data_IF_682212890263
#
_entry.id   IF_682212890263
#
_cell.length_a   1.000
_cell.length_b   1.000
_cell.length_c   1.000
_cell.angle_alpha   90.00
_cell.angle_beta   90.00
_cell.angle_gamma   90.00
#
_symmetry.space_group_name_H-M   'P 1'
#
loop_
_entity.id
_entity.type
_entity.pdbx_description
1 polymer ?
#
# COMPACT_ATOMS: atom_id res chain seq x y z
N UNK A 1 -70.54 8.48 25.31
CA UNK A 1 -69.51 7.53 24.95
C UNK A 1 -68.90 7.27 23.74
N UNK A 2 -67.53 7.06 23.72
CA UNK A 2 -66.92 6.85 22.90
C UNK A 2 -65.78 8.18 22.18
N UNK A 3 -64.46 8.24 22.55
CA UNK A 3 -63.35 9.29 22.40
C UNK A 3 -62.88 8.36 21.58
N UNK A 4 -62.85 8.20 20.17
CA UNK A 4 -61.76 7.75 19.36
C UNK A 4 -60.15 8.25 19.54
N UNK A 5 -58.99 7.62 20.33
CA UNK A 5 -58.00 7.81 20.30
C UNK A 5 -57.16 7.50 18.79
N UNK A 6 -57.15 8.32 18.10
CA UNK A 6 -55.80 8.12 16.93
C UNK A 6 -54.46 7.90 17.54
N UNK A 7 -54.37 6.86 18.21
CA UNK A 7 -52.98 6.59 18.48
C UNK A 7 -51.91 6.98 16.81
N UNK A 8 -51.27 8.09 16.84
CA UNK A 8 -50.72 8.18 15.67
C UNK A 8 -48.98 7.51 15.98
N UNK A 9 -48.65 6.13 15.29
CA UNK A 9 -47.78 6.08 15.89
C UNK A 9 -46.16 6.75 14.85
N UNK A 10 -46.03 7.20 15.67
CA UNK A 10 -44.61 8.03 15.10
C UNK A 10 -43.37 7.04 14.85
N UNK A 11 -43.30 6.67 13.26
CA UNK A 11 -42.40 5.98 12.51
C UNK A 11 -41.36 6.86 12.72
N UNK A 12 -40.36 7.20 13.78
CA UNK A 12 -39.19 7.51 13.83
C UNK A 12 -38.43 6.81 12.77
N UNK A 13 -38.18 7.53 11.15
CA UNK A 13 -37.21 6.90 10.60
C UNK A 13 -36.19 7.93 11.12
N UNK A 14 -35.33 7.56 12.49
CA UNK A 14 -34.27 8.12 12.36
C UNK A 14 -33.30 7.92 11.47
N UNK A 15 -32.66 8.68 10.48
CA UNK A 15 -31.78 8.25 9.38
C UNK A 15 -30.64 7.73 10.51
N UNK A 16 -30.11 6.59 10.50
CA UNK A 16 -28.85 6.36 10.79
C UNK A 16 -27.89 6.71 10.12
N UNK A 17 -26.57 7.68 10.27
CA UNK A 17 -25.58 7.62 9.71
C UNK A 17 -24.81 6.50 9.35
N UNK A 18 -25.00 6.12 7.93
CA UNK A 18 -24.50 4.45 7.70
C UNK A 18 -22.59 4.67 7.79
N UNK A 19 -22.66 4.66 8.76
CA UNK A 19 -21.19 3.88 9.33
C UNK A 19 -21.09 2.81 8.16
N UNK A 20 -20.42 2.79 7.36
CA UNK A 20 -19.46 1.57 6.37
C UNK A 20 -18.57 1.24 7.24
N UNK A 21 -18.84 0.19 7.68
CA UNK A 21 -17.23 -0.45 8.27
C UNK A 21 -16.36 -1.10 7.20
N UNK A 22 -14.82 -0.83 7.65
CA UNK A 22 -14.04 -1.36 6.72
C UNK A 22 -14.21 -2.78 6.42
N UNK A 23 -14.17 -3.34 5.37
CA UNK A 23 -14.12 -4.02 4.55
C UNK A 23 -12.67 -4.72 4.78
N UNK A 24 -12.07 -5.96 4.75
CA UNK A 24 -11.18 -6.60 5.25
C UNK A 24 -10.44 -6.66 3.90
N UNK A 25 -9.41 -6.49 3.61
CA UNK A 25 -8.60 -6.63 2.72
C UNK A 25 -8.86 -7.97 1.71
N UNK A 26 -8.61 -8.75 2.84
CA UNK A 26 -8.94 -10.54 2.02
C UNK A 26 -10.15 -10.25 1.30
N UNK A 27 -10.80 -9.92 1.44
CA UNK A 27 -12.68 -10.11 1.08
C UNK A 27 -12.18 -9.12 -0.27
N UNK A 28 -11.94 -8.31 0.02
CA UNK A 28 -11.85 -7.35 -1.42
C UNK A 28 -10.70 -7.91 -2.75
N UNK A 29 -10.00 -8.73 -2.28
CA UNK A 29 -8.71 -9.70 -3.15
C UNK A 29 -9.34 -10.95 -3.52
N UNK A 30 -9.33 -11.51 -4.28
CA UNK A 30 -9.93 -12.99 -4.63
C UNK A 30 -8.58 -13.42 -3.94
N UNK A 31 -9.28 -14.77 -3.36
CA UNK A 31 -8.12 -15.48 -2.50
C UNK A 31 -6.78 -16.30 -3.00
N UNK A 32 -6.08 -15.53 -4.22
CA UNK A 32 -5.17 -16.03 -5.22
C UNK A 32 -4.42 -15.32 -4.90
N UNK A 33 -4.40 -13.95 -4.26
CA UNK A 33 -4.01 -13.07 -3.39
C UNK A 33 -2.75 -13.36 -2.16
N UNK A 34 -1.58 -13.18 -2.52
CA UNK A 34 -1.03 -13.39 -1.14
C UNK A 34 -0.73 -12.69 -0.47
N UNK A 35 -0.37 -12.84 0.94
CA UNK A 35 -0.65 -12.21 2.34
C UNK A 35 -0.14 -10.92 1.90
N UNK A 36 1.08 -11.22 1.63
CA UNK A 36 2.47 -10.02 1.42
C UNK A 36 1.67 -8.50 0.32
N UNK A 37 0.77 -9.38 -0.45
CA UNK A 37 0.56 -7.84 -1.23
C UNK A 37 -0.52 -7.18 -0.72
N UNK A 38 -1.88 -8.17 0.14
CA UNK A 38 -2.50 -7.36 0.82
C UNK A 38 -2.05 -6.28 2.08
N UNK A 39 -1.08 -7.02 2.28
CA UNK A 39 -0.16 -6.09 3.43
C UNK A 39 0.58 -4.66 2.98
N UNK A 40 0.98 -4.64 1.66
CA UNK A 40 1.27 -3.69 0.95
C UNK A 40 0.26 -2.67 0.48
N UNK A 41 -0.89 -3.28 0.41
CA UNK A 41 -2.27 -2.27 0.00
C UNK A 41 -2.88 -1.65 1.08
N UNK A 42 -2.52 -2.20 3.01
CA UNK A 42 -3.02 -1.56 3.91
C UNK A 42 -2.28 -0.53 4.05
N UNK A 43 -0.33 -0.34 4.00
CA UNK A 43 0.32 0.79 3.95
C UNK A 43 0.33 1.67 3.36
N UNK A 44 -0.33 1.25 1.70
CA UNK A 44 -0.14 2.29 0.95
C UNK A 44 -1.62 2.79 1.25
N UNK A 45 -2.97 2.58 1.11
CA UNK A 45 -4.47 3.13 1.55
C UNK A 45 -4.29 3.82 2.02
N UNK A 46 -4.34 3.96 3.44
CA UNK A 46 -4.14 4.70 4.72
C UNK A 46 -5.17 5.80 4.42
N UNK A 47 -5.97 6.70 4.70
CA UNK A 47 -6.88 7.83 4.82
C UNK A 47 -6.13 8.81 5.53
N UNK A 48 -5.35 8.86 6.81
CA UNK A 48 -4.39 9.48 7.35
C UNK A 48 -2.84 9.54 6.48
N UNK A 49 -2.63 10.55 5.72
CA UNK A 49 -1.24 10.92 5.09
C UNK A 49 -0.54 10.60 6.05
N UNK A 50 -0.36 10.62 7.40
CA UNK A 50 1.01 10.72 7.96
C UNK A 50 1.07 9.19 8.30
N UNK A 51 0.22 8.47 7.96
CA UNK A 51 0.08 7.15 8.27
C UNK A 51 0.62 6.27 7.35
N UNK A 52 0.59 7.16 5.99
CA UNK A 52 1.01 6.12 4.94
C UNK A 52 2.42 5.85 5.05
N UNK A 53 2.94 4.66 4.55
CA UNK A 53 3.90 4.40 4.45
C UNK A 53 4.73 4.80 2.87
N UNK A 54 5.77 5.66 3.38
CA UNK A 54 6.62 6.21 2.17
C UNK A 54 6.85 5.22 0.98
N UNK A 55 6.74 5.44 0.00
CA UNK A 55 6.55 4.41 -1.78
C UNK A 55 8.16 3.62 -1.82
N UNK A 56 9.47 4.14 -1.61
CA UNK A 56 10.59 3.73 -1.34
C UNK A 56 10.49 2.84 0.16
N UNK A 57 9.95 2.90 0.92
CA UNK A 57 9.86 2.17 2.12
C UNK A 57 9.00 0.66 1.84
N UNK A 58 8.01 1.03 1.04
CA UNK A 58 6.98 0.14 0.90
C UNK A 58 8.15 -0.80 -0.55
N UNK A 59 8.82 -0.44 -1.06
CA UNK A 59 9.65 -1.08 -2.33
C UNK A 59 10.92 -1.83 -1.45
N UNK A 60 10.90 -1.84 0.17
CA UNK A 60 11.96 -2.66 0.93
C UNK A 60 10.83 -3.59 1.48
N UNK A 61 9.49 -3.44 1.28
CA UNK A 61 8.97 -4.93 1.65
C UNK A 61 8.86 -6.30 1.32
N UNK A 62 9.20 -7.65 1.96
CA UNK A 62 8.99 -9.07 1.51
C UNK A 62 8.33 -8.74 0.29
N UNK A 63 7.13 -8.56 -0.26
CA UNK A 63 6.72 -8.67 -1.72
C UNK A 63 7.55 -8.57 -2.55
N UNK A 64 8.06 -7.72 -2.28
CA UNK A 64 9.52 -7.36 -3.49
C UNK A 64 10.57 -8.38 -3.38
N UNK A 65 10.97 -9.02 -2.26
CA UNK A 65 12.44 -9.96 -2.04
C UNK A 65 12.70 -10.92 -3.65
N UNK A 66 10.94 -11.44 -3.92
CA UNK A 66 11.37 -12.11 -5.48
C UNK A 66 12.02 -11.52 -6.60
N UNK A 67 12.05 -10.12 -6.62
CA UNK A 67 12.54 -9.66 -7.18
C UNK A 67 14.21 -9.47 -7.30
N UNK A 68 14.37 -9.01 -6.22
CA UNK A 68 15.43 -8.74 -5.47
C UNK A 68 16.77 -9.84 -5.66
N UNK A 69 15.84 -11.35 -5.27
CA UNK A 69 16.67 -12.38 -5.32
C UNK A 69 16.84 -12.80 -6.28
N UNK A 70 15.97 -13.15 -7.98
CA UNK A 70 15.71 -13.26 -8.93
C UNK A 70 16.89 -12.35 -9.88
N UNK A 71 18.30 -12.80 -10.29
CA UNK A 71 19.27 -12.28 -10.84
C UNK A 71 18.70 -12.22 -12.50
N UNK A 72 17.98 -11.58 -12.98
CA UNK A 72 17.65 -11.68 -14.35
C UNK A 72 18.12 -10.38 -14.71
N UNK A 73 18.45 -10.47 -16.10
CA UNK A 73 19.66 -9.24 -16.51
C UNK A 73 18.24 -8.23 -17.14
N UNK A 74 17.05 -8.40 -17.25
CA UNK A 74 15.81 -7.58 -17.19
C UNK A 74 15.48 -6.69 -16.19
N UNK A 75 15.55 -7.34 -14.92
CA UNK A 75 15.37 -6.88 -13.65
C UNK A 75 16.17 -5.88 -12.91
N UNK A 76 17.68 -5.63 -13.86
CA UNK A 76 19.08 -4.90 -13.60
C UNK A 76 18.23 -3.13 -13.29
N UNK A 77 17.39 -3.01 -14.62
CA UNK A 77 16.53 -1.54 -14.98
C UNK A 77 15.62 -1.67 -13.85
N UNK A 78 15.64 -1.96 -12.81
CA UNK A 78 14.38 -2.02 -12.13
C UNK A 78 14.90 -1.41 -9.98
N UNK A 79 16.41 -1.82 -10.41
CA UNK A 79 17.56 -1.25 -9.65
C UNK A 79 18.11 0.09 -9.67
N UNK A 80 18.36 0.70 -11.35
CA UNK A 80 18.95 1.81 -11.85
C UNK A 80 18.42 3.24 -10.67
N UNK A 81 18.15 3.37 -9.47
CA UNK A 81 18.13 4.41 -8.47
C UNK A 81 19.25 5.95 -9.43
N UNK A 82 18.74 6.84 -9.34
CA UNK A 82 19.40 8.25 -9.06
C UNK A 82 19.85 8.46 -7.90
N UNK A 83 20.97 9.21 -7.44
CA UNK A 83 21.53 9.95 -6.71
C UNK A 83 20.06 10.95 -6.01
N UNK A 84 19.67 11.30 -6.52
CA UNK A 84 18.64 12.33 -6.30
C UNK A 84 16.92 11.35 -6.26
N UNK A 85 16.35 10.57 -6.29
CA UNK A 85 15.96 9.40 -6.07
C UNK A 85 16.43 9.04 -4.11
N UNK A 86 17.38 8.91 -3.81
CA UNK A 86 17.73 8.07 -2.64
C UNK A 86 18.11 9.27 -1.39
N UNK A 87 18.33 10.38 -1.96
CA UNK A 87 18.43 11.69 -0.91
C UNK A 87 18.09 11.60 0.29
N UNK A 88 16.84 11.28 0.74
CA UNK A 88 15.81 10.66 2.36
C UNK A 88 16.37 9.16 2.33
N UNK A 89 17.36 8.76 1.92
CA UNK A 89 17.28 7.40 2.59
C UNK A 89 18.64 6.90 3.34
N UNK A 90 18.87 5.88 4.43
CA UNK A 90 19.62 5.58 5.09
C UNK A 90 20.38 4.77 4.02
N UNK A 91 22.01 4.54 4.70
CA UNK A 91 22.72 3.52 3.37
C UNK A 91 22.75 2.37 3.65
N UNK A 92 21.71 1.90 5.29
CA UNK A 92 20.82 0.75 5.36
C UNK A 92 19.95 0.22 5.08
N UNK A 93 19.50 1.14 4.48
CA UNK A 93 17.94 0.85 3.68
C UNK A 93 18.54 0.90 2.11
N UNK A 94 19.21 1.60 1.68
CA UNK A 94 20.10 1.16 0.23
C UNK A 94 20.20 -0.16 0.43
N UNK A 95 21.00 -0.43 0.83
CA UNK A 95 21.80 -2.23 1.05
C UNK A 95 20.77 -3.29 0.35
N UNK A 96 18.89 -2.97 1.17
CA UNK A 96 18.17 -3.05 1.33
C UNK A 96 17.61 -3.10 -0.18
N UNK A 97 17.81 -1.83 -0.83
CA UNK A 97 17.23 -1.45 -2.20
C UNK A 97 17.70 -2.05 -3.31
N UNK A 98 19.07 -1.82 -3.23
CA UNK A 98 19.85 -2.55 -3.91
C UNK A 98 20.44 -3.92 -4.08
N UNK A 99 20.60 -4.72 -5.05
CA UNK A 99 20.76 -6.00 -4.47
C UNK A 99 22.32 -6.23 -5.03
N UNK A 100 23.37 -7.18 -4.48
CA UNK A 100 24.66 -7.08 -4.49
C UNK A 100 24.94 -7.49 -6.10
N UNK A 101 24.48 -8.59 -7.05
CA UNK A 101 24.61 -8.68 -8.01
C UNK A 101 24.16 -7.39 -9.20
N UNK A 102 23.24 -6.07 -8.78
CA UNK A 102 23.32 -5.21 -9.61
C UNK A 102 24.37 -4.28 -10.03
N UNK A 103 24.94 -4.93 -11.34
CA UNK A 103 26.02 -3.95 -12.10
C UNK A 103 25.95 -2.33 -11.03
N UNK A 104 27.36 -1.89 -10.81
CA UNK A 104 27.20 -0.06 -10.30
C UNK A 104 26.77 0.32 -11.21
N UNK A 105 25.79 1.32 -11.56
CA UNK A 105 25.37 1.89 -12.95
C UNK A 105 26.44 2.41 -13.82
N UNK A 106 27.03 1.85 -14.96
CA UNK A 106 27.16 2.96 -15.86
C UNK A 106 27.19 4.04 -15.90
N UNK A 107 27.87 5.18 -15.41
CA UNK A 107 27.82 6.57 -15.74
C UNK A 107 27.69 6.98 -17.20
N UNK A 108 26.72 7.22 -17.76
CA UNK A 108 26.13 7.40 -19.05
C UNK A 108 27.09 8.83 -18.94
N UNK A 109 28.46 9.22 -19.11
CA UNK A 109 29.44 10.17 -19.64
C UNK A 109 28.60 10.96 -20.78
N UNK A 110 27.72 11.74 -20.67
CA UNK A 110 27.59 12.79 -21.93
C UNK A 110 26.16 13.26 -22.60
N UNK A 111 25.67 14.29 -22.09
CA UNK A 111 24.97 14.85 -22.69
C UNK A 111 24.42 16.33 -21.79
#
# INVERSE_FOLDING_TARGET
MASTSLSRSSRSWARRPHRIAAHPWEKVFRGWTSREANEVADLMLRYDPASRLPPLHVLMHRFFDALRNEEKPSHATLFDFRPDELWWCTPRDRERLVPRWVPARVKVEGA
#
